data_IF_149275803276
#
_entry.id   IF_149275803276
#
_cell.length_a   1.000
_cell.length_b   1.000
_cell.length_c   1.000
_cell.angle_alpha   90.00
_cell.angle_beta   90.00
_cell.angle_gamma   90.00
#
_symmetry.space_group_name_H-M   'P 1'
#
loop_
_entity.id
_entity.type
_entity.pdbx_description
1 polymer ?
#
# COMPACT_ATOMS: atom_id res chain seq x y z
N UNK A 1 9.72 -13.14 1.47
CA UNK A 1 8.20 -12.82 1.88
C UNK A 1 7.76 -11.21 1.97
N UNK A 2 6.60 -10.57 1.39
CA UNK A 2 6.27 -9.21 2.00
C UNK A 2 6.42 -8.36 3.56
N UNK A 3 7.61 -8.58 3.94
CA UNK A 3 7.55 -7.82 4.93
C UNK A 3 8.88 -7.34 5.35
N UNK A 4 8.80 -5.77 6.07
CA UNK A 4 9.99 -5.18 5.85
C UNK A 4 10.60 -5.71 7.02
N UNK A 5 12.56 -5.60 5.94
CA UNK A 5 13.84 -6.19 7.11
C UNK A 5 13.04 -7.89 7.31
N UNK A 6 12.57 -8.42 5.88
CA UNK A 6 12.57 -9.94 6.12
C UNK A 6 13.89 -10.53 6.15
N UNK A 7 14.51 -10.49 5.78
CA UNK A 7 16.40 -11.35 5.74
C UNK A 7 16.38 -11.12 7.77
N UNK A 8 16.19 -9.50 8.41
CA UNK A 8 16.83 -9.25 9.47
C UNK A 8 15.46 -10.25 10.61
N UNK A 9 14.17 -10.04 10.14
CA UNK A 9 12.95 -11.27 10.77
C UNK A 9 13.60 -12.69 10.84
N UNK A 10 13.95 -13.30 9.87
CA UNK A 10 14.46 -14.39 9.47
C UNK A 10 15.46 -14.71 10.17
N UNK A 11 16.42 -13.90 10.46
CA UNK A 11 17.98 -14.08 11.12
C UNK A 11 17.75 -14.02 12.78
N UNK A 12 16.59 -13.41 13.35
CA UNK A 12 16.30 -13.10 14.69
C UNK A 12 15.41 -14.57 14.59
N UNK A 13 14.55 -15.10 14.01
CA UNK A 13 13.35 -15.76 14.19
C UNK A 13 14.49 -17.17 14.12
N UNK A 14 15.55 -17.55 13.57
CA UNK A 14 16.33 -18.63 13.39
C UNK A 14 17.18 -18.97 14.81
N UNK A 15 18.21 -17.43 14.66
CA UNK A 15 18.84 -17.54 16.23
C UNK A 15 18.11 -17.44 17.26
N UNK A 16 17.47 -17.17 17.76
CA UNK A 16 16.26 -17.65 19.03
C UNK A 16 15.71 -18.85 19.40
N UNK A 17 15.20 -19.65 17.79
CA UNK A 17 15.45 -21.15 17.97
C UNK A 17 16.60 -21.88 18.36
N UNK A 18 17.56 -21.33 17.31
CA UNK A 18 18.65 -22.25 17.80
C UNK A 18 19.58 -22.06 19.19
N UNK A 19 19.16 -21.07 19.87
CA UNK A 19 19.89 -20.28 21.48
C UNK A 19 18.93 -21.73 22.23
N UNK A 20 17.33 -21.87 21.87
CA UNK A 20 17.04 -22.76 22.93
C UNK A 20 17.26 -24.37 22.46
N UNK A 21 18.37 -24.56 21.81
CA UNK A 21 18.54 -26.05 21.56
C UNK A 21 20.38 -25.78 22.05
N UNK A 22 21.01 -25.32 21.25
CA UNK A 22 22.11 -24.72 22.06
C UNK A 22 22.87 -23.88 21.56
N UNK A 23 23.11 -22.92 22.42
CA UNK A 23 23.84 -21.45 21.75
C UNK A 23 25.07 -21.18 21.28
N UNK A 24 26.20 -22.68 21.22
CA UNK A 24 26.85 -22.46 19.97
C UNK A 24 26.59 -22.30 19.08
N UNK A 25 25.38 -22.99 18.31
CA UNK A 25 24.89 -23.34 17.13
C UNK A 25 24.02 -22.35 16.68
N UNK A 26 23.45 -20.97 17.65
CA UNK A 26 23.42 -20.04 17.60
C UNK A 26 24.52 -18.68 16.90
N UNK A 27 25.57 -19.06 17.97
CA UNK A 27 26.71 -18.16 17.83
C UNK A 27 27.47 -18.47 16.00
N UNK A 28 27.59 -20.35 16.09
CA UNK A 28 28.27 -20.71 14.43
C UNK A 28 27.12 -19.98 13.33
N UNK A 29 25.55 -19.90 13.77
CA UNK A 29 24.80 -19.35 12.63
C UNK A 29 25.27 -18.08 12.30
N UNK A 30 24.92 -17.18 13.32
CA UNK A 30 24.96 -16.00 13.42
C UNK A 30 26.46 -15.30 12.75
N UNK A 31 27.71 -16.17 12.76
CA UNK A 31 28.66 -15.82 11.91
C UNK A 31 28.50 -16.10 10.42
N UNK A 32 28.58 -17.31 10.03
CA UNK A 32 28.59 -17.97 9.18
C UNK A 32 27.40 -17.81 8.36
N UNK A 33 26.38 -17.35 8.34
CA UNK A 33 24.76 -17.56 7.52
C UNK A 33 24.34 -16.24 7.84
N UNK A 34 24.07 -15.79 6.00
CA UNK A 34 24.32 -14.58 5.46
C UNK A 34 21.82 -14.71 5.87
N UNK A 35 21.51 -13.62 6.05
CA UNK A 35 20.09 -13.41 5.77
C UNK A 35 19.94 -12.29 5.19
N UNK A 36 19.58 -12.17 3.80
CA UNK A 36 19.42 -10.79 3.05
C UNK A 36 18.54 -10.60 3.04
N UNK A 37 18.04 -9.39 3.55
CA UNK A 37 17.07 -8.83 2.85
C UNK A 37 16.68 -8.75 1.49
N UNK A 38 15.24 -8.32 1.32
CA UNK A 38 14.70 -8.55 0.12
C UNK A 38 13.39 -7.92 -0.26
N UNK A 39 13.49 -6.99 -1.75
CA UNK A 39 11.61 -6.46 -2.08
C UNK A 39 11.44 -7.33 -2.91
N UNK A 40 10.21 -7.82 -2.78
CA UNK A 40 9.55 -8.59 -4.21
C UNK A 40 8.35 -7.80 -4.92
N UNK A 41 8.17 -7.45 -5.47
CA UNK A 41 6.60 -7.35 -6.43
C UNK A 41 6.23 -7.75 -8.09
N UNK A 42 5.83 -8.63 -7.55
CA UNK A 42 4.85 -8.55 -8.82
C UNK A 42 3.21 -9.31 -8.22
N UNK A 43 2.30 -8.10 -8.94
CA UNK A 43 0.71 -9.28 -8.35
C UNK A 43 0.37 -10.38 -9.19
N UNK A 44 -0.18 -11.42 -8.29
CA UNK A 44 -0.03 -12.65 -8.75
C UNK A 44 -1.46 -13.29 -8.03
N UNK A 45 -2.28 -13.02 -9.41
CA UNK A 45 -3.56 -13.91 -8.41
C UNK A 45 -3.65 -15.09 -8.07
N UNK A 46 -4.26 -16.07 -7.16
CA UNK A 46 -4.25 -17.32 -6.98
C UNK A 46 -5.58 -18.10 -8.38
N UNK A 47 -4.95 -18.95 -8.66
CA UNK A 47 -5.26 -19.61 -9.84
C UNK A 47 -6.82 -20.10 -9.47
N UNK A 48 -7.28 -19.64 -10.36
CA UNK A 48 -9.46 -20.02 -10.51
C UNK A 48 -9.58 -20.96 -11.54
N UNK A 49 -10.68 -21.66 -11.48
CA UNK A 49 -11.24 -22.49 -12.73
C UNK A 49 -11.28 -21.61 -13.93
N UNK A 50 -11.61 -20.39 -13.87
CA UNK A 50 -11.75 -19.59 -14.74
C UNK A 50 -10.05 -19.44 -15.85
N UNK A 51 -9.21 -19.29 -15.08
CA UNK A 51 -7.96 -19.55 -15.48
C UNK A 51 -7.64 -20.84 -15.94
N UNK A 52 -7.46 -21.73 -15.26
CA UNK A 52 -7.73 -22.64 -15.61
C UNK A 52 -8.25 -23.29 -17.04
N UNK A 53 -9.14 -23.44 -17.78
CA UNK A 53 -10.11 -23.02 -18.84
C UNK A 53 -9.61 -21.96 -19.64
N UNK A 54 -9.01 -21.13 -19.43
CA UNK A 54 -8.45 -19.85 -20.04
C UNK A 54 -6.79 -20.53 -20.92
N UNK A 55 -6.71 -20.93 -20.10
CA UNK A 55 -4.95 -21.56 -20.27
C UNK A 55 -5.07 -22.50 -21.53
N UNK A 56 -6.08 -24.11 -20.82
CA UNK A 56 -6.53 -24.85 -21.77
C UNK A 56 -6.70 -24.72 -23.07
N UNK A 57 -7.94 -23.54 -23.04
CA UNK A 57 -8.31 -22.78 -24.55
C UNK A 57 -7.53 -21.94 -25.18
N UNK A 58 -6.59 -21.27 -24.50
CA UNK A 58 -5.35 -20.52 -25.65
C UNK A 58 -4.06 -21.09 -26.14
N UNK A 59 -3.84 -22.34 -24.92
CA UNK A 59 -2.74 -22.27 -25.39
C UNK A 59 -2.80 -24.04 -26.11
N UNK A 60 -4.14 -24.41 -25.88
CA UNK A 60 -4.03 -25.93 -26.26
C UNK A 60 -3.65 -27.01 -25.42
N UNK A 61 -3.20 -26.59 -24.35
CA UNK A 61 -2.41 -27.34 -23.15
C UNK A 61 -3.70 -27.46 -21.76
N UNK A 62 -3.44 -28.70 -21.39
CA UNK A 62 -4.03 -29.05 -20.02
C UNK A 62 -3.08 -28.94 -19.40
N UNK A 63 -3.19 -27.38 -18.73
CA UNK A 63 -2.45 -27.31 -17.08
C UNK A 63 -3.27 -26.84 -16.02
N UNK A 64 -2.44 -28.00 -15.17
CA UNK A 64 -3.82 -28.58 -13.88
C UNK A 64 -3.36 -27.21 -12.86
N UNK A 65 -2.52 -26.37 -13.10
CA UNK A 65 -2.25 -25.44 -11.73
C UNK A 65 -1.36 -24.00 -12.67
N UNK A 66 -2.06 -23.27 -13.67
CA UNK A 66 -1.83 -21.99 -14.33
C UNK A 66 -1.67 -21.37 -13.57
N UNK A 67 -0.24 -20.46 -13.01
CA UNK A 67 -0.23 -19.26 -12.63
C UNK A 67 -0.40 -18.25 -13.66
N UNK A 68 -1.13 -17.08 -13.47
CA UNK A 68 -1.05 -15.91 -14.44
C UNK A 68 -0.68 -14.97 -12.78
N UNK A 69 0.27 -14.00 -13.75
CA UNK A 69 1.02 -12.47 -12.94
C UNK A 69 0.46 -11.52 -14.14
N UNK A 70 0.75 -10.04 -13.31
CA UNK A 70 1.00 -8.78 -14.25
C UNK A 70 2.46 -9.33 -15.19
N UNK A 71 2.81 -8.04 -15.81
CA UNK A 71 3.76 -8.05 -16.51
C UNK A 71 5.31 -7.40 -16.41
N UNK A 72 4.89 -6.84 -15.24
CA UNK A 72 5.83 -5.78 -14.13
C UNK A 72 6.24 -7.23 -13.34
N UNK A 73 7.38 -7.18 -13.36
CA UNK A 73 8.21 -8.09 -11.93
C UNK A 73 9.14 -7.26 -11.48
N UNK A 74 9.39 -7.29 -10.31
CA UNK A 74 10.11 -6.42 -9.69
C UNK A 74 11.19 -7.38 -8.21
N UNK A 75 12.54 -7.34 -8.09
CA UNK A 75 13.21 -8.24 -7.48
C UNK A 75 14.27 -7.16 -6.57
N UNK A 76 14.55 -7.22 -5.64
CA UNK A 76 15.67 -6.31 -5.27
C UNK A 76 16.37 -7.01 -4.13
N UNK A 77 17.71 -7.10 -3.97
CA UNK A 77 18.30 -8.32 -3.14
C UNK A 77 19.58 -7.93 -2.41
N UNK A 78 19.77 -7.84 -0.99
CA UNK A 78 20.53 -7.59 -0.27
C UNK A 78 21.97 -8.27 -0.80
N UNK A 79 22.99 -7.50 -1.31
CA UNK A 79 24.27 -8.64 -2.05
C UNK A 79 25.30 -9.38 -1.12
N UNK A 80 24.28 -9.91 -0.24
CA UNK A 80 24.75 -11.06 1.35
C UNK A 80 24.76 -12.09 0.97
N UNK A 81 25.74 -12.93 0.73
CA UNK A 81 25.39 -14.66 0.79
C UNK A 81 26.19 -15.33 1.38
N UNK A 82 26.43 -16.52 1.73
CA UNK A 82 27.10 -17.29 2.36
C UNK A 82 28.10 -18.08 1.58
N UNK A 83 27.81 -18.22 0.25
CA UNK A 83 28.35 -18.68 -1.08
C UNK A 83 27.48 -18.44 -2.43
N UNK A 84 28.66 -19.28 -3.21
CA UNK A 84 28.05 -18.25 -4.58
C UNK A 84 27.03 -18.50 -5.01
N UNK A 85 26.00 -17.32 -5.57
CA UNK A 85 25.26 -17.15 -6.11
C UNK A 85 24.79 -16.60 -7.58
N UNK A 86 23.98 -17.24 -8.05
CA UNK A 86 23.43 -17.03 -9.68
C UNK A 86 23.62 -15.40 -10.18
N UNK A 87 24.13 -15.31 -11.05
CA UNK A 87 24.42 -13.80 -11.72
C UNK A 87 22.90 -13.79 -11.91
N UNK A 88 21.65 -13.65 -11.35
CA UNK A 88 20.82 -12.86 -11.26
C UNK A 88 20.28 -11.69 -11.74
N UNK A 89 21.40 -10.34 -11.56
CA UNK A 89 21.55 -9.42 -12.34
C UNK A 89 21.27 -8.92 -13.75
N UNK A 90 21.82 -10.36 -14.52
CA UNK A 90 21.91 -10.50 -16.06
C UNK A 90 20.27 -10.76 -16.43
N UNK A 91 19.38 -11.12 -15.47
CA UNK A 91 18.01 -11.05 -16.10
C UNK A 91 17.39 -10.15 -15.17
N UNK A 92 17.69 -9.37 -14.52
CA UNK A 92 16.97 -8.11 -13.68
C UNK A 92 16.82 -7.89 -12.93
N UNK A 93 17.56 -8.70 -11.77
CA UNK A 93 17.52 -8.66 -10.50
C UNK A 93 18.56 -7.34 -9.91
N UNK A 94 17.85 -6.63 -9.40
CA UNK A 94 18.99 -5.34 -8.38
C UNK A 94 19.59 -5.82 -7.81
N UNK A 95 21.02 -5.68 -7.73
CA UNK A 95 21.87 -6.17 -6.06
C UNK A 95 21.74 -4.58 -5.54
N UNK A 96 21.78 -4.11 -4.29
CA UNK A 96 22.11 -3.21 -3.42
C UNK A 96 22.52 -3.21 -1.56
N UNK A 97 23.20 -2.72 -1.26
CA UNK A 97 23.33 -2.42 0.23
C UNK A 97 22.20 -1.90 0.71
N UNK A 98 21.29 -1.48 0.33
CA UNK A 98 20.02 -0.71 0.79
C UNK A 98 18.77 -0.98 0.32
N UNK A 99 18.07 -2.13 0.60
CA UNK A 99 16.97 -2.52 0.29
C UNK A 99 15.77 -1.66 1.14
N UNK A 100 15.95 -1.35 2.35
CA UNK A 100 15.00 -0.09 3.43
C UNK A 100 14.68 0.43 2.00
N UNK A 101 15.54 1.13 1.30
CA UNK A 101 15.06 2.49 0.28
C UNK A 101 13.98 1.99 -0.66
N UNK A 102 14.26 0.84 -1.44
CA UNK A 102 13.25 0.13 -2.46
C UNK A 102 12.10 0.10 -1.48
N UNK A 103 12.04 -0.59 -0.73
CA UNK A 103 10.74 -0.91 0.31
C UNK A 103 10.27 0.42 1.21
N UNK A 104 10.81 1.26 0.81
CA UNK A 104 10.25 2.53 1.33
C UNK A 104 9.51 3.15 -0.05
N UNK A 105 10.11 3.36 -1.07
CA UNK A 105 9.76 4.05 -2.23
C UNK A 105 8.72 3.13 -2.30
N UNK A 106 8.93 1.86 -2.57
CA UNK A 106 7.09 0.53 -2.51
C UNK A 106 6.00 1.15 -1.98
N UNK A 107 6.77 0.86 -1.07
CA UNK A 107 5.53 1.59 0.48
C UNK A 107 4.53 2.91 -0.21
N UNK A 108 5.40 4.00 -0.18
CA UNK A 108 4.60 4.91 -0.38
C UNK A 108 4.05 5.90 -1.88
N UNK A 109 4.92 5.17 -3.18
CA UNK A 109 4.59 5.76 -4.62
C UNK A 109 3.59 4.33 -5.11
N UNK A 110 3.54 2.71 -4.34
CA UNK A 110 3.27 1.73 -4.76
C UNK A 110 1.71 1.83 -3.79
N UNK A 111 1.75 1.36 -2.61
CA UNK A 111 1.12 1.10 -1.77
C UNK A 111 0.35 2.30 -1.21
N UNK A 112 0.58 3.48 -0.80
CA UNK A 112 0.10 4.67 -1.03
C UNK A 112 -0.79 5.32 -1.79
N UNK A 113 -0.55 5.20 -2.97
CA UNK A 113 -1.62 5.42 -4.33
C UNK A 113 -2.72 4.45 -4.31
N UNK A 114 -2.40 2.77 -4.10
CA UNK A 114 -3.20 1.94 -4.41
C UNK A 114 -3.97 2.30 -2.99
N UNK A 115 -3.80 2.37 -2.06
CA UNK A 115 -4.85 2.72 -0.87
C UNK A 115 -5.90 4.05 -1.29
N UNK A 116 -5.19 4.85 -1.80
CA UNK A 116 -6.05 6.21 -1.74
C UNK A 116 -6.97 6.09 -3.37
N UNK A 117 -6.52 5.22 -4.33
CA UNK A 117 -7.73 4.68 -5.71
C UNK A 117 -8.57 3.72 -4.80
N UNK A 118 -7.83 3.00 -3.54
CA UNK A 118 -9.26 2.03 -3.15
C UNK A 118 -10.12 3.38 -2.45
N UNK A 119 -9.99 3.82 -1.30
CA UNK A 119 -10.99 4.50 -1.45
C UNK A 119 -11.68 5.84 -1.78
N UNK A 120 -10.57 6.49 -2.84
CA UNK A 120 -11.40 7.11 -3.84
C UNK A 120 -11.79 6.68 -4.30
N UNK A 121 -11.70 5.78 -5.04
CA UNK A 121 -12.73 5.18 -6.41
C UNK A 121 -14.04 4.63 -5.97
N UNK A 122 -13.69 3.55 -4.72
CA UNK A 122 -15.19 3.20 -4.21
C UNK A 122 -15.56 4.53 -3.55
N UNK A 123 -15.51 5.69 -3.50
CA UNK A 123 -16.33 7.04 -3.14
C UNK A 123 -17.21 7.26 -5.08
N UNK A 124 -16.52 7.03 -5.95
CA UNK A 124 -16.54 7.42 -7.24
C UNK A 124 -18.08 5.88 -7.45
N UNK A 125 -17.89 4.70 -7.38
CA UNK A 125 -18.20 4.03 -7.36
C UNK A 125 -17.44 3.01 -8.67
N UNK A 126 -16.49 2.94 -8.18
CA UNK A 126 -15.73 1.91 -9.47
C UNK A 126 -15.22 0.89 -8.40
N UNK A 127 -14.86 -0.71 -9.39
CA UNK A 127 -15.10 -1.32 -8.91
C UNK A 127 -13.51 -2.29 -8.84
N UNK A 128 -12.68 -1.45 -9.76
CA UNK A 128 -11.17 -2.27 -10.16
C UNK A 128 -10.47 -1.32 -9.76
N UNK A 129 -8.92 -1.26 -9.31
CA UNK A 129 -8.15 -0.41 -9.85
C UNK A 129 -8.05 0.45 -11.30
N UNK A 130 -7.94 -0.71 -12.03
CA UNK A 130 -8.35 -0.51 -13.84
C UNK A 130 -9.42 0.71 -13.73
N UNK A 131 -10.44 0.60 -13.69
CA UNK A 131 -11.54 1.67 -13.77
C UNK A 131 -11.40 2.52 -12.91
N UNK A 132 -10.37 2.97 -11.72
CA UNK A 132 -10.25 4.21 -11.34
C UNK A 132 -9.65 4.76 -11.53
N UNK A 133 -8.19 4.06 -12.10
CA UNK A 133 -7.18 5.09 -12.57
C UNK A 133 -7.32 5.34 -14.17
N UNK A 134 -8.47 4.53 -14.73
CA UNK A 134 -9.32 5.25 -15.99
C UNK A 134 -10.08 6.39 -15.97
N UNK A 135 -10.42 6.95 -14.85
CA UNK A 135 -11.12 8.16 -14.31
C UNK A 135 -10.44 9.28 -14.51
N UNK A 136 -10.35 10.25 -15.57
CA UNK A 136 -10.06 11.48 -15.61
C UNK A 136 -9.23 12.49 -14.38
N UNK A 137 -9.93 12.00 -13.69
CA UNK A 137 -9.85 12.68 -12.35
C UNK A 137 -9.36 12.22 -11.09
N UNK A 138 -9.22 11.03 -10.96
CA UNK A 138 -8.49 10.30 -10.49
C UNK A 138 -7.11 10.20 -10.89
N UNK A 139 -7.09 9.98 -12.34
CA UNK A 139 -5.45 9.92 -12.64
C UNK A 139 -4.47 11.16 -12.51
N UNK A 140 -5.44 12.35 -12.42
CA UNK A 140 -4.89 13.37 -12.50
C UNK A 140 -4.41 13.81 -11.13
N UNK A 141 -5.27 13.21 -9.73
CA UNK A 141 -5.30 13.36 -8.90
C UNK A 141 -3.95 12.83 -8.39
N UNK A 142 -3.76 11.50 -8.48
CA UNK A 142 -2.66 10.70 -8.27
C UNK A 142 -1.21 10.92 -9.49
N UNK A 143 -1.29 11.49 -10.54
CA UNK A 143 -0.50 12.05 -10.88
C UNK A 143 0.33 13.35 -10.04
N UNK A 144 -0.73 13.90 -9.57
CA UNK A 144 -0.40 14.92 -8.37
C UNK A 144 0.28 14.74 -7.37
N UNK A 145 -0.52 13.84 -6.78
CA UNK A 145 -0.07 13.36 -5.09
C UNK A 145 1.46 12.74 -5.65
N UNK A 146 1.89 11.87 -6.87
CA UNK A 146 2.99 11.35 -6.80
C UNK A 146 4.31 12.49 -7.21
N UNK A 147 4.01 13.55 -7.85
CA UNK A 147 4.73 14.30 -8.19
C UNK A 147 4.82 15.68 -7.08
N UNK A 148 4.27 15.99 -6.53
CA UNK A 148 3.80 17.24 -5.49
C UNK A 148 4.23 16.92 -4.31
N UNK A 149 3.88 15.42 -3.58
CA UNK A 149 3.83 15.46 -2.03
C UNK A 149 5.17 13.93 -1.82
N UNK A 150 4.72 13.09 -2.37
CA UNK A 150 5.25 11.90 -2.27
C UNK A 150 6.65 11.96 -2.79
N UNK A 151 6.86 11.91 -4.14
CA UNK A 151 8.36 11.92 -4.65
C UNK A 151 9.11 12.81 -3.87
N UNK A 152 9.05 13.53 -3.67
CA UNK A 152 9.61 14.66 -2.78
C UNK A 152 10.13 14.63 -1.65
N UNK A 153 9.37 13.56 -0.99
CA UNK A 153 9.48 13.02 0.75
C UNK A 153 10.38 12.04 0.41
N UNK A 154 10.46 10.68 -0.51
CA UNK A 154 11.87 10.19 -0.52
C UNK A 154 13.10 10.45 -0.71
N UNK A 155 13.92 10.61 0.22
CA UNK A 155 15.74 10.64 -0.09
C UNK A 155 16.14 9.34 -1.00
N UNK A 156 16.23 9.15 -2.26
CA UNK A 156 16.55 8.11 -3.16
C UNK A 156 17.62 8.38 -4.07
N UNK A 157 18.56 9.49 -3.57
CA UNK A 157 19.55 10.14 -4.59
C UNK A 157 20.37 8.91 -4.73
N UNK A 158 20.90 8.46 -5.79
CA UNK A 158 22.24 7.61 -6.00
C UNK A 158 21.44 6.29 -5.74
N UNK A 159 20.51 5.85 -5.37
CA UNK A 159 19.87 4.51 -5.55
C UNK A 159 18.54 3.83 -6.30
N UNK A 160 17.48 5.16 -6.77
CA UNK A 160 16.55 4.73 -7.59
C UNK A 160 16.05 5.92 -8.34
N UNK A 161 15.60 5.37 -9.55
CA UNK A 161 14.76 6.80 -10.15
C UNK A 161 13.52 6.54 -10.39
N UNK A 162 12.91 7.64 -9.03
CA UNK A 162 11.72 7.72 -8.22
C UNK A 162 10.62 8.21 -9.38
N UNK A 163 11.14 9.35 -10.02
CA UNK A 163 9.93 9.48 -11.37
C UNK A 163 9.63 7.86 -12.28
N UNK A 164 10.54 7.58 -12.86
CA UNK A 164 10.72 6.49 -13.46
C UNK A 164 9.73 5.04 -13.26
N UNK A 165 10.14 4.92 -11.84
CA UNK A 165 9.60 3.92 -11.05
C UNK A 165 7.93 4.52 -10.81
N UNK A 166 7.67 5.53 -10.37
CA UNK A 166 6.23 5.77 -10.30
C UNK A 166 5.23 5.95 -11.78
N UNK A 167 5.95 6.29 -12.68
CA UNK A 167 5.96 6.00 -14.27
C UNK A 167 5.20 3.97 -14.67
N UNK A 168 6.04 3.50 -14.09
CA UNK A 168 6.04 2.14 -13.83
C UNK A 168 4.76 1.83 -13.34
N UNK A 169 4.77 2.00 -11.92
CA UNK A 169 3.03 2.36 -11.69
C UNK A 169 2.08 2.70 -11.87
N UNK A 170 2.26 3.66 -12.18
CA UNK A 170 0.81 4.35 -12.85
C UNK A 170 0.47 3.55 -14.54
N UNK A 171 1.64 2.58 -14.82
CA UNK A 171 1.24 1.83 -16.13
C UNK A 171 1.00 0.45 -15.86
N UNK A 172 1.22 -0.07 -14.38
CA UNK A 172 0.42 -1.16 -13.87
C UNK A 172 -0.82 -1.16 -13.57
N UNK A 173 -1.18 0.01 -13.17
CA UNK A 173 -2.66 0.03 -12.82
C UNK A 173 -3.66 0.18 -13.74
N UNK A 174 -3.15 1.08 -15.20
CA UNK A 174 -3.59 0.48 -16.59
C UNK A 174 -4.01 -1.06 -16.97
N UNK A 175 -3.36 -2.02 -16.39
CA UNK A 175 -3.58 -3.38 -16.58
C UNK A 175 -5.13 -3.98 -16.62
N UNK A 176 -5.52 -3.66 -17.99
CA UNK A 176 -7.35 -4.08 -17.62
C UNK A 176 -7.32 -5.56 -17.61
N UNK A 177 -6.23 -6.06 -17.50
CA UNK A 177 -6.37 -7.71 -17.52
C UNK A 177 -6.25 -8.61 -16.30
N UNK A 178 -5.67 -7.26 -15.38
CA UNK A 178 -5.91 -7.68 -13.88
C UNK A 178 -7.06 -7.29 -13.53
N UNK A 179 -8.22 -8.09 -12.69
CA UNK A 179 -8.78 -7.30 -12.11
C UNK A 179 -8.77 -7.21 -10.53
N UNK A 180 -7.95 -6.34 -9.97
CA UNK A 180 -7.70 -6.04 -8.75
C UNK A 180 -8.99 -5.57 -8.12
N UNK A 181 -9.32 -5.84 -7.34
CA UNK A 181 -10.47 -4.86 -5.80
C UNK A 181 -10.33 -4.08 -5.62
N UNK A 182 -11.13 -2.86 -5.60
CA UNK A 182 -10.96 -1.54 -4.21
C UNK A 182 -11.14 -2.25 -2.98
N UNK A 183 -12.08 -3.08 -3.26
CA UNK A 183 -12.99 -3.24 -1.88
C UNK A 183 -11.54 -4.31 -1.44
N UNK A 184 -10.97 -4.98 -1.60
CA UNK A 184 -9.88 -6.06 -1.49
C UNK A 184 -8.52 -5.72 -0.87
N UNK A 185 -7.87 -3.93 -1.39
CA UNK A 185 -7.53 -3.43 -1.22
C UNK A 185 -7.51 -2.23 0.31
N UNK A 186 -9.41 -2.03 -0.15
CA UNK A 186 -9.43 -1.19 1.05
C UNK A 186 -9.61 -1.98 2.64
N UNK A 187 -9.83 -3.74 3.10
CA UNK A 187 -9.55 -4.22 3.85
C UNK A 187 -8.18 -3.97 4.79
N UNK A 188 -8.56 -3.58 6.20
CA UNK A 188 -7.64 -3.73 7.02
C UNK A 188 -6.61 -2.30 7.28
N UNK A 189 -7.39 -0.97 6.71
CA UNK A 189 -7.37 0.41 6.19
C UNK A 189 -6.28 1.03 7.72
N UNK A 190 -6.89 0.20 8.79
CA UNK A 190 -6.19 1.44 10.29
C UNK A 190 -4.81 0.54 10.27
N UNK A 191 -4.53 -0.72 9.90
CA UNK A 191 -3.31 -0.90 9.72
C UNK A 191 -2.51 -0.64 8.43
N UNK A 192 -2.82 -0.65 7.63
CA UNK A 192 -1.99 -0.20 6.51
C UNK A 192 -1.93 1.42 6.23
N UNK A 193 -3.08 2.49 6.00
CA UNK A 193 -2.77 3.50 6.39
C UNK A 193 -1.59 4.34 7.18
N UNK A 194 -1.27 3.83 8.58
CA UNK A 194 0.04 4.32 9.20
C UNK A 194 1.34 3.93 8.39
N UNK A 195 1.19 3.28 7.93
CA UNK A 195 2.65 2.88 7.17
C UNK A 195 2.87 3.31 5.36
N UNK A 196 1.61 3.25 4.65
CA UNK A 196 1.33 3.53 3.47
C UNK A 196 0.83 5.20 2.78
N UNK A 197 0.10 6.23 4.18
CA UNK A 197 -0.03 7.44 3.72
C UNK A 197 1.07 8.40 5.22
N UNK A 198 0.28 8.13 6.25
CA UNK A 198 0.36 8.87 7.39
C UNK A 198 2.43 8.84 7.94
N UNK A 199 2.93 8.45 7.55
CA UNK A 199 4.46 8.15 7.57
C UNK A 199 4.72 8.99 6.38
N UNK A 200 4.55 9.00 5.55
CA UNK A 200 4.81 10.30 4.32
C UNK A 200 4.12 11.15 4.63
N UNK A 201 2.76 11.88 5.32
CA UNK A 201 2.77 12.97 5.88
C UNK A 201 3.51 13.51 6.92
N UNK A 202 4.16 12.52 7.97
CA UNK A 202 4.68 13.23 9.09
C UNK A 202 5.94 13.27 8.48
N UNK A 203 6.56 13.10 7.62
CA UNK A 203 8.48 13.29 6.83
C UNK A 203 7.88 14.55 6.40
N UNK A 204 6.55 15.01 5.59
CA UNK A 204 6.67 15.98 4.99
C UNK A 204 6.58 17.22 6.03
N UNK A 205 5.63 16.99 7.22
CA UNK A 205 5.28 18.15 8.20
C UNK A 205 6.77 18.34 9.06
N UNK A 206 7.90 17.11 9.08
CA UNK A 206 8.59 17.45 10.18
C UNK A 206 9.93 18.53 8.73
N UNK A 207 9.58 18.26 7.50
CA UNK A 207 10.64 19.58 7.08
C UNK A 207 9.47 21.00 6.54
N UNK A 208 8.89 21.13 8.10
CA UNK A 208 8.06 22.16 7.76
C UNK A 208 7.13 22.67 6.57
N UNK A 209 6.61 21.74 6.04
CA UNK A 209 5.70 21.44 4.54
C UNK A 209 4.66 21.05 4.68
N UNK A 210 3.53 21.23 4.10
CA UNK A 210 1.97 20.61 4.43
C UNK A 210 1.86 19.65 3.10
N UNK A 211 1.17 18.50 4.11
CA UNK A 211 0.92 17.29 3.22
C UNK A 211 -0.86 17.52 2.66
N UNK A 212 -1.55 18.32 1.89
CA UNK A 212 -2.38 18.55 1.88
C UNK A 212 -3.30 17.56 0.67
N UNK A 213 -2.32 17.06 -0.39
CA UNK A 213 -3.03 15.98 -1.31
C UNK A 213 -3.10 14.75 -0.66
N UNK A 214 -2.17 14.14 0.47
CA UNK A 214 -2.40 13.12 1.23
C UNK A 214 -3.69 13.41 2.31
N UNK A 215 -4.28 14.12 2.66
CA UNK A 215 -5.00 13.94 3.70
C UNK A 215 -6.72 13.55 3.34
N UNK A 216 -6.25 13.71 1.70
CA UNK A 216 -7.80 13.29 0.61
C UNK A 216 -7.87 11.71 0.67
N UNK A 217 -6.72 10.70 0.84
CA UNK A 217 -7.28 9.28 1.26
C UNK A 217 -7.67 9.20 2.60
N UNK A 218 -7.24 9.94 3.32
CA UNK A 218 -7.46 9.55 5.05
C UNK A 218 -9.33 10.14 5.36
N UNK A 219 -9.57 11.46 4.28
CA UNK A 219 -11.30 11.80 4.15
C UNK A 219 -11.50 10.98 3.90
N UNK A 220 -11.46 10.18 2.60
CA UNK A 220 -12.12 9.23 1.96
C UNK A 220 -12.42 7.90 2.17
N UNK A 221 -11.34 7.24 3.37
CA UNK A 221 -11.37 6.06 4.16
C UNK A 221 -12.51 6.85 5.51
N UNK A 222 -12.33 7.86 5.59
CA UNK A 222 -13.80 7.99 7.06
C UNK A 222 -15.19 7.91 6.34
N UNK A 223 -15.37 8.69 5.24
CA UNK A 223 -16.26 8.19 4.64
C UNK A 223 -16.59 6.67 4.05
N UNK A 224 -15.79 6.33 3.53
CA UNK A 224 -15.87 4.79 3.54
C UNK A 224 -16.43 4.19 4.79
N UNK A 225 -15.80 4.21 5.79
CA UNK A 225 -16.35 3.79 7.28
C UNK A 225 -17.70 4.21 7.28
N UNK A 226 -18.12 5.16 7.00
CA UNK A 226 -19.41 5.59 7.19
C UNK A 226 -20.35 5.33 6.21
N UNK A 227 -20.26 5.29 5.19
CA UNK A 227 -20.99 4.26 3.99
C UNK A 227 -21.12 2.82 4.64
N UNK A 228 -19.96 1.85 5.04
CA UNK A 228 -20.40 0.61 5.69
C UNK A 228 -20.86 0.88 6.69
N UNK A 229 -20.95 1.30 7.69
CA UNK A 229 -21.91 1.62 8.84
C UNK A 229 -23.78 1.91 8.46
N UNK A 230 -23.41 2.93 7.15
CA UNK A 230 -25.05 3.14 7.04
C UNK A 230 -25.67 2.07 6.25
N UNK A 231 -24.81 1.31 5.12
CA UNK A 231 -25.17 -0.26 4.04
C UNK A 231 -25.41 -0.68 4.95
N UNK A 232 -25.06 -1.12 6.07
CA UNK A 232 -24.91 -2.26 7.36
C UNK A 232 -23.76 -3.43 6.47
N UNK A 233 -22.71 -3.16 5.60
CA UNK A 233 -21.82 -4.09 4.95
C UNK A 233 -20.66 -4.14 6.18
N UNK A 234 -20.19 -5.34 5.81
CA UNK A 234 -18.76 -6.15 6.45
C UNK A 234 -17.69 -5.12 6.77
N UNK A 235 -17.29 -4.15 7.26
CA UNK A 235 -15.53 -3.70 7.55
C UNK A 235 -14.64 -4.63 7.68
N UNK A 236 -14.08 -5.15 6.62
CA UNK A 236 -13.06 -6.15 7.47
C UNK A 236 -11.97 -5.44 7.63
N UNK A 237 -11.62 -4.75 9.06
CA UNK A 237 -10.46 -4.18 9.54
C UNK A 237 -10.43 -4.85 11.21
N UNK A 238 -9.08 -4.36 11.57
CA UNK A 238 -8.74 -5.32 12.94
C UNK A 238 -9.71 -4.55 14.11
N UNK A 239 -10.02 -3.18 13.54
CA UNK A 239 -10.55 -2.34 14.48
C UNK A 239 -11.67 -1.78 14.00
N UNK A 240 -12.75 -3.01 13.13
CA UNK A 240 -13.80 -2.82 12.47
C UNK A 240 -14.87 -2.79 13.54
N UNK A 241 -15.18 -3.53 14.91
CA UNK A 241 -15.90 -3.19 16.03
C UNK A 241 -16.04 -1.27 16.60
N UNK A 242 -14.74 -1.06 16.45
CA UNK A 242 -14.33 0.43 17.00
C UNK A 242 -15.18 1.66 15.99
N UNK A 243 -14.37 0.91 15.14
CA UNK A 243 -14.90 2.18 13.71
C UNK A 243 -16.22 2.30 13.36
N UNK A 244 -16.93 0.93 13.34
CA UNK A 244 -18.42 0.73 13.08
C UNK A 244 -19.53 1.64 14.43
N UNK A 245 -18.57 1.73 15.44
CA UNK A 245 -19.56 1.81 16.59
C UNK A 245 -19.32 3.11 16.46
N UNK A 246 -18.27 3.81 15.85
CA UNK A 246 -18.14 5.46 15.93
C UNK A 246 -19.04 6.31 14.98
N UNK A 247 -19.27 5.17 13.96
CA UNK A 247 -20.14 5.51 12.86
C UNK A 247 -21.17 5.54 13.21
N UNK A 248 -21.92 4.52 14.03
CA UNK A 248 -23.46 4.38 14.07
C UNK A 248 -23.38 5.62 15.49
N UNK A 249 -21.96 5.95 16.58
CA UNK A 249 -22.55 6.71 17.15
C UNK A 249 -22.63 8.44 16.50
N UNK A 250 -22.13 8.41 15.58
CA UNK A 250 -22.06 9.72 14.90
C UNK A 250 -22.85 9.98 13.92
N UNK A 251 -24.16 9.16 13.64
CA UNK A 251 -24.54 8.85 12.21
C UNK A 251 -25.34 10.10 11.95
N UNK A 252 -25.37 10.37 10.53
CA UNK A 252 -26.02 11.50 10.26
C UNK A 252 -24.93 12.90 10.07
N UNK A 253 -23.67 12.98 11.05
CA UNK A 253 -22.78 13.76 11.48
C UNK A 253 -21.34 13.71 10.63
N UNK A 254 -21.14 13.52 10.32
CA UNK A 254 -19.71 12.93 9.23
C UNK A 254 -18.41 13.49 9.71
N UNK A 255 -18.57 15.21 9.75
CA UNK A 255 -17.23 16.43 10.58
C UNK A 255 -16.92 15.55 12.41
N UNK A 256 -18.03 15.05 12.78
CA UNK A 256 -18.04 14.57 14.62
C UNK A 256 -17.46 13.14 14.02
N UNK A 257 -18.23 12.18 13.30
CA UNK A 257 -17.04 10.72 12.95
C UNK A 257 -15.69 11.05 12.96
N UNK A 258 -15.60 12.27 11.35
CA UNK A 258 -13.78 12.33 11.47
C UNK A 258 -13.40 12.95 12.21
N UNK A 259 -14.17 13.81 13.25
CA UNK A 259 -12.87 14.30 14.67
C UNK A 259 -12.61 13.25 15.66
N UNK A 260 -13.88 11.91 15.67
CA UNK A 260 -13.68 10.92 16.87
C UNK A 260 -12.48 9.83 15.94
N UNK A 261 -12.70 9.25 14.30
CA UNK A 261 -11.44 8.83 14.13
C UNK A 261 -9.96 9.41 13.85
N UNK A 262 -10.23 11.02 13.49
CA UNK A 262 -9.12 11.14 14.08
C UNK A 262 -8.35 10.85 15.38
N UNK A 263 -8.80 10.67 16.38
CA UNK A 263 -8.26 10.72 17.65
C UNK A 263 -8.05 9.48 18.15
N UNK A 264 -8.19 8.42 16.88
CA UNK A 264 -7.27 6.88 17.59
C UNK A 264 -6.01 6.94 17.51
N UNK A 265 -5.48 7.19 18.67
CA UNK A 265 -3.87 7.06 18.32
C UNK A 265 -3.03 5.53 18.22
N UNK A 266 -4.22 4.65 18.18
CA UNK A 266 -3.32 3.22 17.64
C UNK A 266 -3.17 3.52 16.16
N UNK A 267 -4.06 4.76 15.04
CA UNK A 267 -4.10 4.64 13.66
C UNK A 267 -2.61 6.12 13.67
N UNK A 268 -3.26 7.04 14.53
CA UNK A 268 -2.75 8.34 13.77
C UNK A 268 -1.53 8.98 14.74
N UNK A 269 -1.19 8.15 16.05
CA UNK A 269 0.20 8.50 17.02
C UNK A 269 -0.22 9.90 17.53
N UNK A 270 1.11 10.49 16.70
CA UNK A 270 0.69 11.72 17.35
C UNK A 270 0.08 13.31 16.65
N UNK A 271 -0.27 12.83 15.16
CA UNK A 271 -0.81 13.35 14.44
C UNK A 271 -2.60 13.75 15.42
N UNK A 272 -2.90 12.77 15.88
CA UNK A 272 -3.95 13.17 16.72
C UNK A 272 -4.08 14.46 17.38
N UNK A 273 -2.90 15.23 17.58
CA UNK A 273 -2.45 16.76 18.41
C UNK A 273 -2.43 17.37 17.36
N UNK A 274 -2.03 16.88 15.56
CA UNK A 274 -1.86 17.71 14.91
C UNK A 274 -3.11 18.77 14.51
N UNK A 275 -3.54 20.08 14.91
CA UNK A 275 -4.52 20.48 14.53
C UNK A 275 -4.32 20.70 12.83
N UNK A 276 -3.14 21.13 11.87
CA UNK A 276 -3.34 21.56 10.51
C UNK A 276 -3.95 19.87 10.04
N UNK A 277 -3.44 19.06 10.58
CA UNK A 277 -3.53 17.55 9.90
C UNK A 277 -5.15 17.56 9.99
N UNK A 278 -5.56 17.62 11.36
CA UNK A 278 -7.10 17.28 11.64
C UNK A 278 -7.87 18.51 10.58
N UNK A 279 -8.00 19.77 11.08
CA UNK A 279 -8.63 20.58 10.33
C UNK A 279 -8.32 20.27 8.54
N UNK A 280 -7.69 20.06 7.97
CA UNK A 280 -7.55 19.88 6.56
C UNK A 280 -8.10 18.61 6.21
N UNK A 281 -7.81 17.12 6.99
CA UNK A 281 -9.01 16.18 6.54
C UNK A 281 -10.35 16.42 6.62
N UNK A 282 -10.71 16.99 8.14
CA UNK A 282 -12.26 17.52 7.90
C UNK A 282 -12.82 17.93 6.99
N UNK A 283 -12.31 19.37 6.44
CA UNK A 283 -12.76 20.06 4.87
C UNK A 283 -12.43 18.62 3.58
N UNK A 284 -11.54 18.32 3.71
CA UNK A 284 -11.52 17.03 2.64
C UNK A 284 -12.88 16.34 2.98
N UNK A 285 -13.12 15.67 4.28
CA UNK A 285 -14.38 15.05 4.35
C UNK A 285 -15.67 15.59 4.27
N UNK A 286 -15.92 17.05 4.67
CA UNK A 286 -16.67 18.06 3.90
C UNK A 286 -17.21 18.02 1.82
N UNK A 287 -15.65 18.29 1.80
CA UNK A 287 -16.05 18.69 -0.14
C UNK A 287 -16.01 16.96 -0.43
N UNK A 288 -15.54 15.95 -0.07
CA UNK A 288 -15.92 14.53 -0.66
C UNK A 288 -17.05 14.37 -0.91
N UNK A 289 -17.90 14.37 0.66
CA UNK A 289 -19.28 14.00 0.78
C UNK A 289 -20.11 14.33 0.00
N UNK A 290 -19.82 15.63 -0.98
CA UNK A 290 -20.95 16.42 -2.11
C UNK A 290 -20.49 15.50 -3.16
N UNK A 291 -19.09 14.75 -3.56
CA UNK A 291 -18.54 14.32 -4.54
C UNK A 291 -19.61 12.89 -5.17
N UNK A 292 -19.93 13.02 -6.20
CA UNK A 292 -20.21 11.75 -7.07
C UNK A 292 -19.87 11.74 -8.44
N UNK A 293 -19.98 10.76 -9.41
CA UNK A 293 -19.44 10.67 -10.62
C UNK A 293 -19.97 11.48 -11.76
N UNK A 294 -20.50 12.58 -11.39
CA UNK A 294 -21.13 13.58 -11.95
C UNK A 294 -20.55 15.07 -11.48
N UNK A 295 -20.06 15.46 -10.88
CA UNK A 295 -19.10 16.78 -10.10
C UNK A 295 -17.50 16.42 -9.96
N UNK A 296 -17.01 15.14 -9.92
CA UNK A 296 -15.78 14.53 -9.43
C UNK A 296 -14.92 15.20 -10.37
N UNK A 297 -14.71 15.90 -11.07
CA UNK A 297 -13.51 16.49 -11.78
C UNK A 297 -13.37 18.29 -11.79
N UNK A 298 -14.59 18.48 -10.85
CA UNK A 298 -14.67 19.83 -10.55
C UNK A 298 -14.26 20.28 -9.17
N UNK A 299 -13.84 19.36 -8.63
CA UNK A 299 -13.82 18.93 -6.91
C UNK A 299 -12.02 18.22 -6.81
#
# INVERSE_FOLDING_TARGET
DNLADNGKKLAKAVLQFAEKIQPELAHWIEQNIAFPCTMVDSITPATDEALISLAADKLGVEDAWPIQREGFTQWVVEDKFSGPRPAWEKVGVTFTDDVAAFENAKLRILNGTHSTLAYTGILLGKETVYEAISDSALEAFIGRLLSDEIIPSINAEGVMDLPAYAEDILNRYKNRHIRHLLAQIAWDGSQKLPFRVLNTVRDILKLGQQAKLLCVPIAAWILFIAKRASDQEELVDPLAETLIGLANQHQGDLAALGAAVLNLPQVFAELTANKWFKDTVLEYVKVLSSINGDNAADV
#
